data_IF_577427306885
#
_entry.id   IF_577427306885
#
_cell.length_a   1.000
_cell.length_b   1.000
_cell.length_c   1.000
_cell.angle_alpha   90.00
_cell.angle_beta   90.00
_cell.angle_gamma   90.00
#
_symmetry.space_group_name_H-M   'P 1'
#
loop_
_entity.id
_entity.type
_entity.pdbx_description
1 polymer ?
#
# COMPACT_ATOMS: atom_id res chain seq x y z
N UNK A 1 -8.92 7.60 -28.05
CA UNK A 1 -8.95 7.62 -27.71
C UNK A 1 -8.23 7.40 -26.63
N UNK A 2 -8.58 7.65 -26.72
CA UNK A 2 -8.03 7.39 -26.04
C UNK A 2 -8.06 7.41 -24.83
N UNK A 3 -7.79 7.64 -24.72
CA UNK A 3 -7.66 8.04 -23.95
C UNK A 3 -7.22 7.66 -22.80
N UNK A 4 -7.73 8.07 -22.67
CA UNK A 4 -7.42 8.14 -21.72
C UNK A 4 -7.57 7.91 -21.36
N UNK A 5 -7.64 7.34 -20.93
CA UNK A 5 -7.42 7.10 -20.25
C UNK A 5 -6.88 7.35 -19.90
N UNK A 6 -6.85 6.88 -19.63
CA UNK A 6 -6.84 6.59 -19.08
C UNK A 6 -6.43 6.72 -18.08
N UNK A 7 -6.68 7.27 -17.84
CA UNK A 7 -6.60 7.57 -17.42
C UNK A 7 -6.15 7.27 -16.22
N UNK A 8 -6.48 7.89 -16.21
CA UNK A 8 -6.51 7.23 -15.44
C UNK A 8 -6.16 6.93 -15.44
N UNK A 9 -5.84 6.56 -15.24
CA UNK A 9 -5.75 6.16 -14.14
C UNK A 9 -5.24 6.06 -14.04
N UNK A 10 -5.51 6.34 -13.88
CA UNK A 10 -5.70 6.64 -13.65
C UNK A 10 -5.74 6.39 -12.45
N UNK A 11 -6.38 6.06 -12.15
CA UNK A 11 -6.28 6.15 -11.53
C UNK A 11 -5.67 4.72 -11.25
N UNK A 12 -5.93 5.23 -11.22
CA UNK A 12 -5.25 4.68 -10.15
C UNK A 12 -5.67 4.53 -9.26
N UNK A 13 -5.79 4.28 -9.52
CA UNK A 13 -6.65 4.23 -8.28
C UNK A 13 -5.60 3.18 -7.61
N UNK A 14 -6.98 3.46 -7.11
CA UNK A 14 -6.54 2.67 -6.49
C UNK A 14 -6.59 1.26 -6.12
N UNK A 15 -5.71 0.30 -6.61
CA UNK A 15 -5.17 -0.51 -6.96
C UNK A 15 -5.50 -1.69 -6.11
N UNK A 16 -5.49 -1.41 -4.64
CA UNK A 16 -4.76 -2.69 -3.53
C UNK A 16 -6.17 -2.43 -2.28
N UNK A 17 -6.72 -3.63 -2.09
CA UNK A 17 -8.02 -3.47 -0.77
C UNK A 17 -7.62 -4.42 0.18
N UNK A 18 -8.24 -3.92 1.23
CA UNK A 18 -8.01 -4.84 2.58
C UNK A 18 -8.15 -6.32 2.42
N UNK A 19 -7.24 -7.17 2.52
CA UNK A 19 -7.53 -8.82 2.04
C UNK A 19 -6.24 -9.19 0.83
N UNK A 20 -5.79 -8.28 0.25
CA UNK A 20 -5.14 -8.13 -0.85
C UNK A 20 -3.79 -8.86 -0.28
N UNK A 21 -3.04 -9.75 -1.48
CA UNK A 21 -1.77 -10.17 -1.03
C UNK A 21 -0.77 -9.41 -2.12
N UNK A 22 0.14 -8.89 -1.35
CA UNK A 22 1.44 -8.20 -1.33
C UNK A 22 2.73 -8.02 -1.43
N UNK A 23 3.62 -7.81 -1.94
CA UNK A 23 5.19 -8.01 -2.14
C UNK A 23 5.64 -6.67 -1.54
N UNK A 24 6.85 -6.64 -1.25
CA UNK A 24 7.75 -5.31 -0.99
C UNK A 24 9.14 -5.48 -0.77
N UNK A 25 9.92 -4.81 -0.80
CA UNK A 25 11.08 -4.71 -0.27
C UNK A 25 11.39 -4.29 0.40
N UNK A 26 12.15 -4.94 1.84
CA UNK A 26 12.87 -4.43 2.85
C UNK A 26 13.92 -4.82 2.71
N UNK A 27 14.95 -4.30 3.99
CA UNK A 27 16.14 -4.51 4.65
C UNK A 27 16.67 -5.97 4.14
N UNK A 28 15.54 -6.64 4.92
CA UNK A 28 16.01 -8.00 4.79
C UNK A 28 15.83 -8.96 3.52
N UNK A 29 15.23 -8.08 1.81
CA UNK A 29 15.20 -8.60 1.29
C UNK A 29 13.18 -8.98 0.87
N UNK A 30 12.67 -9.59 0.05
CA UNK A 30 11.34 -9.46 -0.80
C UNK A 30 10.86 -9.91 0.72
N UNK A 31 9.50 -9.34 1.10
CA UNK A 31 8.65 -9.19 1.99
C UNK A 31 7.01 -9.55 1.57
N UNK A 32 6.29 -10.69 2.04
CA UNK A 32 5.12 -10.33 1.59
C UNK A 32 4.12 -10.62 2.91
N UNK A 33 2.85 -10.02 2.32
CA UNK A 33 1.86 -9.75 3.49
C UNK A 33 0.62 -9.46 3.08
N UNK A 34 -0.46 -9.25 3.64
CA UNK A 34 -1.53 -8.84 3.43
C UNK A 34 -2.24 -7.66 4.06
N UNK A 35 -2.77 -6.75 2.75
CA UNK A 35 -3.06 -5.22 3.30
C UNK A 35 -4.25 -5.49 4.64
N UNK A 36 -4.13 -5.12 5.56
CA UNK A 36 -5.33 -5.01 6.57
C UNK A 36 -5.63 -3.80 6.78
N UNK A 37 -5.39 -2.65 6.45
CA UNK A 37 -6.12 -1.39 6.31
C UNK A 37 -5.46 -0.12 5.38
N UNK A 38 -6.37 0.68 4.97
CA UNK A 38 -6.13 1.79 4.07
C UNK A 38 -6.20 2.94 4.53
N UNK A 39 -5.09 3.68 4.96
CA UNK A 39 -5.27 4.94 5.45
C UNK A 39 -5.32 5.89 4.04
N UNK A 40 -6.05 7.21 4.16
CA UNK A 40 -6.31 8.06 3.04
C UNK A 40 -6.01 9.61 3.73
N UNK A 41 -5.72 9.71 4.98
CA UNK A 41 -5.34 11.13 5.57
C UNK A 41 -4.37 10.54 6.29
N UNK A 42 -3.63 11.56 7.13
CA UNK A 42 -2.39 11.24 7.75
C UNK A 42 -2.62 10.32 8.86
N UNK A 43 -1.63 9.28 9.56
CA UNK A 43 -1.75 8.48 10.37
C UNK A 43 -0.82 8.21 11.29
N UNK A 44 -0.61 7.99 12.81
CA UNK A 44 0.54 7.32 13.21
C UNK A 44 0.58 6.06 13.27
N UNK A 45 2.20 5.26 13.20
CA UNK A 45 2.14 3.98 12.82
C UNK A 45 3.73 3.83 13.65
N UNK A 46 3.81 3.22 14.70
CA UNK A 46 4.63 3.04 15.67
C UNK A 46 5.99 4.08 15.92
N UNK A 47 4.58 5.19 16.55
CA UNK A 47 5.57 6.40 17.06
C UNK A 47 5.70 7.38 16.05
N UNK A 48 5.72 6.83 14.69
CA UNK A 48 6.15 8.11 12.84
C UNK A 48 5.11 8.29 12.41
N UNK A 49 4.87 9.60 12.48
CA UNK A 49 3.68 10.26 11.33
C UNK A 49 3.84 9.68 9.96
N UNK A 50 2.65 8.90 9.57
CA UNK A 50 3.01 8.77 7.79
C UNK A 50 2.14 9.82 7.42
N UNK A 51 2.30 10.46 6.19
CA UNK A 51 1.73 10.72 5.67
C UNK A 51 0.79 9.85 4.44
N UNK A 52 -0.21 10.51 4.07
CA UNK A 52 -1.25 10.16 3.12
C UNK A 52 -2.43 10.53 2.83
N UNK A 53 -2.96 10.04 1.64
CA UNK A 53 -4.20 11.18 0.61
C UNK A 53 -5.52 10.69 0.05
N UNK A 54 -6.01 11.01 -0.37
CA UNK A 54 -6.91 10.21 -0.68
C UNK A 54 -6.14 9.64 -2.68
N UNK A 55 -5.43 11.02 -2.81
CA UNK A 55 -4.38 10.82 -4.56
C UNK A 55 -3.32 9.59 -3.65
N UNK A 56 -2.82 9.17 -2.58
CA UNK A 56 -1.99 8.90 -2.16
C UNK A 56 -2.07 8.15 -0.99
N UNK A 57 -3.00 7.65 -1.05
CA UNK A 57 -3.03 6.11 -0.13
C UNK A 57 -1.96 5.87 0.45
N UNK A 58 -2.14 5.36 1.90
CA UNK A 58 -1.12 4.54 2.54
C UNK A 58 -1.74 3.08 3.27
N UNK A 59 -0.74 1.72 3.15
CA UNK A 59 -1.50 0.70 3.73
C UNK A 59 -0.67 0.03 4.95
N UNK A 60 -1.39 -0.64 5.70
CA UNK A 60 -1.03 -1.52 6.59
C UNK A 60 -1.03 -2.83 6.45
N UNK A 61 0.05 -3.71 6.16
CA UNK A 61 0.19 -4.86 5.84
C UNK A 61 0.35 -5.87 6.84
N UNK A 62 0.08 -6.58 7.19
CA UNK A 62 0.58 -7.59 8.28
C UNK A 62 1.83 -9.09 7.21
N UNK A 63 2.69 -9.12 8.14
CA UNK A 63 3.77 -9.37 7.02
C UNK A 63 3.35 -11.51 6.87
N UNK A 64 3.44 -12.13 6.16
CA UNK A 64 3.12 -13.53 6.03
C UNK A 64 4.04 -14.18 7.28
N UNK A 65 5.22 -13.86 7.57
CA UNK A 65 5.72 -14.26 8.07
C UNK A 65 6.11 -14.29 9.65
N UNK A 66 5.31 -12.83 9.93
CA UNK A 66 5.77 -12.35 11.25
C UNK A 66 4.30 -11.84 11.80
N UNK A 67 4.58 -11.32 12.86
CA UNK A 67 3.55 -10.46 13.07
C UNK A 67 3.14 -9.24 13.09
N UNK A 68 4.78 -8.68 12.67
CA UNK A 68 4.75 -7.64 12.01
C UNK A 68 4.12 -6.71 11.01
N UNK A 69 3.47 -5.76 11.12
CA UNK A 69 3.04 -4.50 10.40
C UNK A 69 3.73 -3.52 9.71
N UNK A 70 3.54 -3.21 8.48
CA UNK A 70 4.21 -2.68 7.86
C UNK A 70 3.33 -1.55 7.31
N UNK A 71 3.83 -0.73 7.25
CA UNK A 71 3.36 1.16 6.08
C UNK A 71 3.98 1.16 4.99
N UNK A 72 3.13 1.28 4.16
CA UNK A 72 3.67 1.44 2.48
C UNK A 72 2.83 2.04 2.09
N UNK A 73 3.38 3.49 0.96
CA UNK A 73 2.44 3.73 -0.09
C UNK A 73 2.36 2.65 -0.95
N UNK A 74 1.07 2.79 -1.83
CA UNK A 74 0.81 1.69 -2.75
C UNK A 74 2.20 1.61 -3.81
N UNK A 75 3.02 2.85 -3.97
CA UNK A 75 3.99 2.60 -5.01
C UNK A 75 5.39 1.64 -4.67
N UNK A 76 5.15 1.26 -3.24
CA UNK A 76 6.28 0.63 -3.20
C UNK A 76 5.65 -1.15 -3.06
N UNK A 77 4.32 -1.53 -3.40
CA UNK A 77 3.74 -2.76 -3.10
C UNK A 77 3.19 -3.23 -4.31
N UNK A 78 3.61 -4.65 -4.99
CA UNK A 78 3.54 -5.13 -5.81
C UNK A 78 2.42 -6.26 -5.32
N UNK A 79 1.59 -6.21 -5.88
CA UNK A 79 0.20 -7.08 -6.05
C UNK A 79 0.29 -8.30 -6.18
N UNK A 80 0.29 -9.50 -5.45
CA UNK A 80 0.61 -10.95 -5.83
C UNK A 80 -0.69 -12.04 -6.73
#
# INVERSE_FOLDING_TARGET
>A
MKIKFAIKNLFMETKFEVGDKVSWNSEAGRVSGTIIKIHRQDFNHKGYRHHASKEEPQYEIKSNKTDHIAAHKGSALTKL
#
